data_IF_687891743468
#
_entry.id   IF_687891743468
#
_cell.length_a   1.000
_cell.length_b   1.000
_cell.length_c   1.000
_cell.angle_alpha   90.00
_cell.angle_beta   90.00
_cell.angle_gamma   90.00
#
_symmetry.space_group_name_H-M   'P 1'
#
loop_
_entity.id
_entity.type
_entity.pdbx_description
1 polymer ?
#
# COMPACT_ATOMS: atom_id res chain seq x y z
N UNK A 1 8.25 0.93 11.95
CA UNK A 1 8.97 -0.18 11.16
C UNK A 1 8.44 0.15 9.92
N UNK A 2 9.09 0.22 8.74
CA UNK A 2 8.43 0.40 7.27
C UNK A 2 7.94 -1.21 6.84
N UNK A 3 6.88 -1.64 6.32
CA UNK A 3 6.61 -2.50 5.34
C UNK A 3 7.26 -3.10 4.29
N UNK A 4 7.95 -4.20 4.35
CA UNK A 4 8.98 -4.53 3.69
C UNK A 4 8.03 -5.36 2.36
N UNK A 5 8.76 -5.28 1.00
CA UNK A 5 8.77 -5.78 0.11
C UNK A 5 8.33 -7.55 0.24
N UNK A 6 9.12 -8.39 0.78
CA UNK A 6 9.17 -9.63 1.32
C UNK A 6 7.58 -9.70 1.79
N UNK A 7 7.28 -8.93 2.75
CA UNK A 7 5.90 -9.08 4.16
C UNK A 7 4.68 -8.49 2.75
N UNK A 8 4.64 -8.29 2.34
CA UNK A 8 3.58 -7.96 1.33
C UNK A 8 3.66 -9.13 -0.15
N UNK A 9 4.56 -9.72 -0.47
CA UNK A 9 4.52 -10.50 -0.97
C UNK A 9 3.82 -12.67 -0.30
N UNK A 10 3.77 -12.32 0.82
CA UNK A 10 3.54 -13.41 1.46
C UNK A 10 1.96 -13.62 1.95
N UNK A 11 1.33 -12.42 1.79
CA UNK A 11 -0.12 -11.86 1.83
C UNK A 11 -1.06 -12.16 1.04
N UNK A 12 -2.01 -12.32 1.01
CA UNK A 12 -3.50 -12.77 0.04
C UNK A 12 -3.70 -11.62 -0.26
N UNK A 13 -4.47 -11.41 -1.99
CA UNK A 13 -4.98 -10.35 -2.19
C UNK A 13 -5.69 -9.47 -1.44
N UNK A 14 -6.84 -10.27 -0.87
CA UNK A 14 -7.78 -9.66 0.28
C UNK A 14 -7.23 -8.79 1.84
N UNK A 15 -5.90 -9.40 1.95
CA UNK A 15 -4.99 -8.75 2.91
C UNK A 15 -4.63 -7.88 2.08
N UNK A 16 -3.71 -7.61 1.00
CA UNK A 16 -3.03 -6.02 0.64
C UNK A 16 -4.61 -5.03 0.25
N UNK A 17 -5.26 -5.75 0.06
CA UNK A 17 -6.60 -4.24 -0.03
C UNK A 17 -7.09 -4.24 1.67
N UNK A 18 -7.48 -4.89 2.33
CA UNK A 18 -7.69 -4.43 3.19
C UNK A 18 -6.04 -3.21 3.85
N UNK A 19 -5.12 -4.00 3.63
CA UNK A 19 -4.07 -3.03 4.29
C UNK A 19 -4.33 -1.56 3.69
N UNK A 20 -4.38 -1.65 1.87
CA UNK A 20 -4.81 0.09 1.48
C UNK A 20 -5.43 0.69 2.51
N UNK A 21 -6.90 0.02 2.71
CA UNK A 21 -7.80 0.63 3.36
C UNK A 21 -7.05 1.08 4.71
N UNK A 22 -6.88 0.18 5.84
CA UNK A 22 -5.90 0.79 6.93
C UNK A 22 -4.66 2.20 6.64
N UNK A 23 -4.32 1.88 5.68
CA UNK A 23 -3.27 2.96 5.83
C UNK A 23 -3.54 3.95 4.97
N UNK A 24 -4.97 4.24 4.05
CA UNK A 24 -5.36 5.32 3.75
C UNK A 24 -6.31 6.15 4.95
N UNK A 25 -6.83 5.08 6.10
CA UNK A 25 -7.47 5.67 7.28
C UNK A 25 -6.01 6.45 8.12
N UNK A 26 -5.08 5.85 8.36
CA UNK A 26 -4.29 6.29 8.71
C UNK A 26 -3.47 7.85 8.17
N UNK A 27 -3.26 7.50 6.78
CA UNK A 27 -2.72 9.31 5.83
C UNK A 27 -4.11 10.29 5.67
N UNK A 28 -4.98 9.60 6.27
CA UNK A 28 -6.27 10.71 6.41
C UNK A 28 -5.88 11.46 7.58
N UNK A 29 -5.59 10.26 8.78
CA UNK A 29 -5.69 10.95 10.13
C UNK A 29 -4.18 12.01 10.21
N UNK A 30 -3.30 11.38 9.80
CA UNK A 30 -2.29 12.22 9.88
C UNK A 30 -1.87 13.33 8.83
N UNK A 31 -3.09 13.43 8.07
CA UNK A 31 -3.21 14.81 6.95
C UNK A 31 -4.56 15.81 7.61
N UNK A 32 -5.54 15.19 8.81
CA UNK A 32 -5.51 16.21 9.73
C UNK A 32 -5.11 16.72 10.92
N UNK A 33 -4.06 16.27 11.32
CA UNK A 33 -3.37 16.56 12.20
C UNK A 33 -1.80 17.28 11.84
N UNK A 34 -1.82 17.04 10.22
CA UNK A 34 -0.49 18.11 9.70
C UNK A 34 -1.44 19.61 9.69
N UNK A 35 -2.88 19.18 9.26
CA UNK A 35 -3.68 20.75 9.25
C UNK A 35 -3.82 21.37 10.42
N UNK A 36 -3.99 20.74 11.66
CA UNK A 36 -4.07 21.71 12.92
C UNK A 36 -2.77 21.53 13.79
N UNK A 37 -1.71 21.75 12.54
CA UNK A 37 -0.24 22.08 13.31
C UNK A 37 -0.01 21.00 14.74
N UNK A 38 -0.41 20.09 14.55
CA UNK A 38 -0.13 18.75 15.75
C UNK A 38 0.39 17.70 15.27
N UNK A 39 1.49 17.80 14.59
CA UNK A 39 2.02 16.14 13.56
C UNK A 39 3.39 16.70 14.60
N UNK A 40 3.57 16.04 14.95
CA UNK A 40 5.29 15.71 15.63
C UNK A 40 5.88 15.14 15.07
N UNK A 41 5.49 13.93 13.96
CA UNK A 41 5.65 13.45 12.99
C UNK A 41 5.37 13.14 11.27
N UNK A 42 6.14 14.01 11.09
CA UNK A 42 6.04 14.70 9.65
C UNK A 42 6.40 13.71 8.41
N UNK A 43 6.90 12.69 8.99
CA UNK A 43 8.14 11.85 8.29
C UNK A 43 7.05 10.60 7.99
N UNK A 44 6.33 10.38 9.09
CA UNK A 44 5.31 8.93 8.70
C UNK A 44 4.21 9.56 7.41
N UNK A 45 4.06 10.54 7.50
CA UNK A 45 3.17 10.80 6.00
C UNK A 45 3.80 10.69 4.94
N UNK A 46 5.04 10.69 4.81
CA UNK A 46 5.89 10.56 3.71
C UNK A 46 6.33 8.78 3.35
N UNK A 47 6.03 7.78 4.62
CA UNK A 47 6.08 6.46 4.89
C UNK A 47 4.58 6.04 4.34
N UNK A 48 3.70 6.63 5.04
CA UNK A 48 2.39 5.80 4.75
C UNK A 48 2.10 6.32 3.52
N UNK A 49 2.82 7.14 2.36
CA UNK A 49 2.47 7.50 1.22
C UNK A 49 3.17 6.40 0.39
N UNK A 50 4.37 6.07 1.09
CA UNK A 50 4.81 5.07 -0.08
C UNK A 50 4.82 3.40 -0.03
N UNK A 51 4.21 3.26 1.66
CA UNK A 51 3.45 1.65 1.89
C UNK A 51 2.18 1.32 1.12
N UNK A 52 1.85 2.53 0.66
CA UNK A 52 0.51 2.48 -0.16
C UNK A 52 0.72 2.40 -1.42
N UNK A 53 1.59 2.62 -2.17
CA UNK A 53 2.73 2.59 -3.17
C UNK A 53 2.92 1.44 -3.47
N UNK A 54 3.60 0.92 -2.69
CA UNK A 54 4.57 -0.54 -2.68
C UNK A 54 3.67 -1.39 -2.90
N UNK A 55 2.35 -1.62 -1.54
CA UNK A 55 1.00 -2.03 -1.89
C UNK A 55 0.28 -2.47 -3.29
N UNK A 56 0.22 -0.85 -4.20
CA UNK A 56 -0.52 -1.23 -4.67
C UNK A 56 0.47 -1.59 -6.02
N UNK A 57 1.98 -2.07 -6.46
CA UNK A 57 2.57 -2.33 -6.73
C UNK A 57 2.24 -3.77 -6.64
N UNK A 58 2.68 -4.38 -5.33
CA UNK A 58 2.27 -5.42 -5.49
C UNK A 58 1.18 -6.54 -5.98
N UNK A 59 0.13 -5.40 -5.70
CA UNK A 59 -1.20 -5.89 -6.31
C UNK A 59 -1.16 -5.76 -7.84
N UNK A 60 -0.97 -4.82 -8.59
CA UNK A 60 -0.68 -4.64 -10.06
C UNK A 60 0.24 -5.82 -10.91
N UNK A 61 1.60 -6.06 -9.35
CA UNK A 61 2.29 -7.25 -10.04
C UNK A 61 1.51 -9.04 -10.19
N UNK A 62 0.72 -8.74 -9.49
CA UNK A 62 0.17 -9.98 -9.38
C UNK A 62 -1.07 -10.29 -10.85
N UNK A 63 -2.01 -8.65 -10.69
CA UNK A 63 -2.82 -9.03 -11.86
C UNK A 63 -2.08 -8.97 -13.24
N UNK A 64 -1.06 -8.77 -13.39
CA UNK A 64 -0.21 -8.64 -14.71
C UNK A 64 0.60 -10.06 -14.91
N UNK A 65 1.07 -10.72 -13.90
CA UNK A 65 1.39 -12.04 -13.70
C UNK A 65 0.33 -12.77 -14.55
N UNK A 66 -1.13 -12.79 -13.60
CA UNK A 66 -2.46 -13.67 -14.17
C UNK A 66 -2.86 -13.24 -15.56
N UNK A 67 -3.07 -11.76 -16.15
CA UNK A 67 -3.28 -11.62 -17.15
C UNK A 67 -2.00 -11.67 -18.59
N UNK A 68 -0.87 -12.24 -18.50
CA UNK A 68 0.44 -12.54 -19.05
C UNK A 68 0.02 -14.30 -18.98
N UNK A 69 -0.53 -15.02 -18.41
CA UNK A 69 -1.00 -16.52 -18.54
C UNK A 69 -1.88 -16.53 -19.68
N UNK A 70 -2.75 -15.47 -19.93
CA UNK A 70 -3.93 -15.60 -20.78
C UNK A 70 -3.73 -15.37 -22.12
N UNK A 71 -2.84 -14.82 -22.46
CA UNK A 71 -2.78 -14.41 -24.22
C UNK A 71 -1.52 -15.56 -24.83
N UNK A 72 -1.35 -16.29 -24.61
CA UNK A 72 -0.42 -17.62 -25.83
C UNK A 72 -0.69 -18.95 -25.48
N UNK A 73 -2.59 -18.71 -25.45
CA UNK A 73 -3.20 -20.34 -25.92
C UNK A 73 -4.42 -19.63 -26.71
N UNK A 74 -4.05 -19.55 -28.03
CA UNK A 74 -4.25 -19.88 -29.66
C UNK A 74 -2.96 -19.75 -30.47
#
# INVERSE_FOLDING_TARGET
>A
MSLTTIELSKKSEADLVALVITNRQELLDLRFSHSTGALENSARLGQVKRDIARIKTALNKRQAAASATKVTTS
#
